data_IF_884763101178
#
_entry.id   IF_884763101178
#
_cell.length_a   1.000
_cell.length_b   1.000
_cell.length_c   1.000
_cell.angle_alpha   90.00
_cell.angle_beta   90.00
_cell.angle_gamma   90.00
#
_symmetry.space_group_name_H-M   'P 1'
#
loop_
_entity.id
_entity.type
_entity.pdbx_description
1 polymer ?
#
# COMPACT_ATOMS: atom_id res chain seq x y z
N UNK A 1 14.23 7.99 -3.28
CA UNK A 1 13.53 8.63 -4.78
C UNK A 1 13.07 7.80 -5.49
N UNK A 2 11.91 8.24 -6.18
CA UNK A 2 10.77 7.52 -7.32
C UNK A 2 11.24 8.08 -8.65
N UNK A 3 10.79 7.45 -9.49
CA UNK A 3 10.96 8.01 -10.67
C UNK A 3 10.11 8.41 -11.53
N UNK A 4 9.78 9.82 -10.94
CA UNK A 4 8.64 10.75 -11.61
C UNK A 4 9.70 11.70 -11.61
N UNK A 5 9.74 12.44 -12.92
CA UNK A 5 10.90 14.32 -12.80
C UNK A 5 9.82 15.29 -12.95
N UNK A 6 8.33 15.50 -13.18
CA UNK A 6 7.62 16.27 -12.91
C UNK A 6 6.55 15.84 -11.91
N UNK A 7 6.60 16.79 -11.05
CA UNK A 7 5.36 16.75 -9.86
C UNK A 7 3.46 17.15 -10.14
N UNK A 8 3.50 17.60 -11.08
CA UNK A 8 2.10 17.95 -11.87
C UNK A 8 1.93 16.53 -12.57
N UNK A 9 2.92 15.61 -12.77
CA UNK A 9 2.45 14.15 -12.94
C UNK A 9 1.61 12.99 -12.08
N UNK A 10 1.89 13.93 -10.68
CA UNK A 10 1.41 12.91 -9.35
C UNK A 10 0.43 12.16 -9.25
N UNK A 11 -0.56 11.23 -9.21
CA UNK A 11 -1.67 10.92 -9.09
C UNK A 11 -1.78 10.08 -7.71
N UNK A 12 -2.41 10.77 -6.86
CA UNK A 12 -2.73 10.29 -5.45
C UNK A 12 -3.70 10.44 -5.04
N UNK A 13 -4.26 9.70 -4.32
CA UNK A 13 -5.39 9.62 -2.81
C UNK A 13 -4.65 9.70 -1.56
N UNK A 14 -3.63 10.15 -1.19
CA UNK A 14 -3.05 9.92 0.19
C UNK A 14 -2.62 8.55 0.70
N UNK A 15 -2.25 7.19 -0.06
CA UNK A 15 -1.67 6.02 0.20
C UNK A 15 -0.53 6.66 1.01
N UNK A 16 -0.29 5.24 1.45
CA UNK A 16 1.26 4.69 2.01
C UNK A 16 1.23 5.52 3.19
N UNK A 17 0.49 6.68 3.90
CA UNK A 17 0.54 6.97 5.26
C UNK A 17 -0.29 6.10 6.33
N UNK A 18 0.10 4.93 6.33
CA UNK A 18 -0.99 3.89 7.10
C UNK A 18 -0.48 3.98 8.50
N UNK A 19 -1.40 3.87 10.03
CA UNK A 19 -0.83 3.76 11.12
C UNK A 19 -0.22 1.82 11.58
N UNK A 20 0.34 2.42 12.22
CA UNK A 20 1.37 1.26 12.87
C UNK A 20 0.31 0.43 14.38
N UNK A 21 -0.28 -0.16 13.95
CA UNK A 21 -0.55 -1.07 15.36
C UNK A 21 -0.16 -1.60 16.46
N UNK A 22 0.17 -1.47 17.56
CA UNK A 22 0.88 -2.44 18.23
C UNK A 22 -0.17 -3.48 18.90
N UNK A 23 -0.14 -4.97 18.46
CA UNK A 23 -1.21 -5.90 18.75
C UNK A 23 -0.66 -6.74 19.98
N UNK A 24 -0.96 -6.07 21.10
CA UNK A 24 -0.77 -6.54 22.45
C UNK A 24 -0.97 -8.32 22.77
N UNK A 25 -2.36 -8.22 22.22
CA UNK A 25 -2.89 -9.98 22.23
C UNK A 25 -2.39 -10.72 21.78
N UNK A 26 -1.41 -10.28 20.93
CA UNK A 26 -0.56 -11.43 20.12
C UNK A 26 0.62 -11.61 20.97
N UNK A 27 1.12 -10.23 21.46
CA UNK A 27 2.84 -10.35 22.48
C UNK A 27 2.53 -11.44 23.65
N UNK A 28 0.88 -11.29 24.27
CA UNK A 28 0.92 -11.95 25.68
C UNK A 28 0.08 -13.56 25.07
N UNK A 29 -0.36 -13.46 24.25
CA UNK A 29 -0.48 -15.02 23.21
C UNK A 29 1.04 -15.91 23.49
N UNK A 30 2.02 -14.89 22.86
CA UNK A 30 3.17 -15.57 22.41
C UNK A 30 3.88 -15.66 24.10
N UNK A 31 3.89 -15.17 24.72
CA UNK A 31 4.53 -15.08 25.48
C UNK A 31 4.06 -15.81 27.18
N UNK A 32 2.73 -16.02 26.57
CA UNK A 32 1.81 -17.36 27.41
C UNK A 32 2.23 -18.72 27.03
N UNK A 33 2.12 -18.99 25.78
CA UNK A 33 1.93 -19.97 25.00
C UNK A 33 3.06 -20.51 24.51
N UNK A 34 3.95 -19.55 24.58
CA UNK A 34 5.46 -20.36 23.88
C UNK A 34 7.23 -19.42 24.69
N UNK A 35 6.82 -18.65 25.88
CA UNK A 35 7.98 -17.94 27.06
C UNK A 35 8.22 -16.87 25.85
N UNK A 36 7.67 -16.76 24.51
CA UNK A 36 7.99 -15.83 24.07
C UNK A 36 7.98 -14.26 24.31
N UNK A 37 9.21 -13.50 24.44
CA UNK A 37 8.84 -12.05 24.49
C UNK A 37 8.98 -11.10 23.28
N UNK A 38 8.44 -10.30 22.92
CA UNK A 38 7.86 -9.83 21.60
C UNK A 38 7.63 -8.67 21.26
N UNK A 39 7.83 -7.58 20.48
CA UNK A 39 6.83 -6.68 20.06
C UNK A 39 5.69 -7.08 18.69
N UNK A 40 4.65 -7.35 18.57
CA UNK A 40 4.09 -7.64 17.51
C UNK A 40 3.24 -5.99 16.58
N UNK A 41 3.73 -5.57 15.66
CA UNK A 41 3.76 -4.73 15.18
C UNK A 41 2.85 -4.57 13.37
N UNK A 42 1.23 -4.34 13.26
CA UNK A 42 0.71 -4.18 12.44
C UNK A 42 0.88 -3.39 11.39
N UNK A 43 1.25 -2.94 10.16
CA UNK A 43 1.22 -2.03 9.27
C UNK A 43 -0.10 -1.77 8.75
N UNK A 44 -1.01 -0.85 8.87
CA UNK A 44 -2.66 -0.99 7.99
C UNK A 44 -2.48 -0.57 7.02
N UNK A 45 -2.13 -1.12 5.85
CA UNK A 45 -1.63 -1.51 4.70
C UNK A 45 -3.93 -1.76 4.19
N UNK A 46 -4.21 -2.30 5.04
CA UNK A 46 -5.90 -2.29 4.71
C UNK A 46 -6.58 -0.93 4.73
N UNK A 47 -6.08 -0.01 5.37
CA UNK A 47 -6.61 1.46 5.44
C UNK A 47 -6.66 2.21 4.20
N UNK A 48 -5.38 2.03 3.35
CA UNK A 48 -5.18 2.61 2.00
C UNK A 48 -6.46 3.34 1.16
N UNK A 49 -6.58 4.25 0.87
CA UNK A 49 -7.46 5.39 1.07
C UNK A 49 -8.22 5.01 -0.53
N UNK A 50 -7.88 4.05 -1.50
CA UNK A 50 -8.36 4.15 -2.57
C UNK A 50 -9.12 2.73 -2.85
N UNK A 51 -8.23 1.52 -2.44
CA UNK A 51 -8.70 0.46 -2.58
C UNK A 51 -8.89 -0.53 -1.24
N UNK A 52 -7.99 0.12 -0.28
CA UNK A 52 -8.23 -0.67 1.16
C UNK A 52 -6.63 -1.89 1.23
N UNK A 53 -6.35 -1.70 0.22
CA UNK A 53 -4.45 -2.64 0.22
C UNK A 53 -3.58 -1.52 -0.23
N UNK A 54 -2.41 -2.00 0.18
CA UNK A 54 -1.24 -1.79 -0.53
C UNK A 54 -0.60 -1.97 -1.88
N UNK A 55 -1.25 -2.16 -2.51
CA UNK A 55 -1.22 -2.31 -4.16
C UNK A 55 -1.77 -0.58 -4.58
N UNK A 56 -2.28 0.17 -3.87
CA UNK A 56 -2.73 1.66 -4.02
C UNK A 56 -1.29 2.15 -4.03
N UNK A 57 -0.20 2.38 -3.49
CA UNK A 57 1.15 2.70 -3.49
C UNK A 57 1.69 2.36 -4.91
N UNK A 58 1.65 0.88 -5.52
CA UNK A 58 2.24 0.63 -6.52
C UNK A 58 0.96 1.70 -7.90
N UNK A 59 -0.52 1.42 -7.72
CA UNK A 59 -1.31 2.71 -8.61
C UNK A 59 -0.64 3.97 -8.59
N UNK A 60 -0.71 4.69 -7.65
CA UNK A 60 -0.26 5.95 -7.41
C UNK A 60 1.28 6.33 -8.10
N UNK A 61 2.44 5.50 -7.94
CA UNK A 61 3.72 5.18 -8.38
C UNK A 61 3.14 5.34 -10.30
N UNK A 62 2.85 4.08 -10.67
CA UNK A 62 2.41 3.50 -11.87
C UNK A 62 1.69 4.74 -12.78
N UNK A 63 0.26 5.02 -12.15
CA UNK A 63 -0.31 5.60 -12.86
C UNK A 63 0.14 7.27 -13.17
N UNK A 64 0.96 7.87 -12.25
CA UNK A 64 1.94 9.09 -12.39
C UNK A 64 3.19 8.56 -13.71
N UNK A 65 3.94 7.35 -13.38
CA UNK A 65 4.65 7.41 -14.18
C UNK A 65 3.82 7.47 -16.12
N UNK A 66 2.55 6.68 -15.72
CA UNK A 66 2.05 6.50 -17.25
C UNK A 66 1.88 7.82 -17.47
N UNK A 67 1.19 8.65 -16.99
CA UNK A 67 0.57 10.23 -17.34
C UNK A 67 1.83 11.60 -17.62
N UNK A 68 2.70 11.17 -17.13
CA UNK A 68 4.28 11.73 -17.63
C UNK A 68 4.90 11.07 -18.69
N UNK A 69 4.43 10.02 -19.48
CA UNK A 69 4.98 9.30 -20.43
C UNK A 69 3.80 9.32 -21.37
N UNK A 70 2.82 10.35 -21.27
CA UNK A 70 1.64 10.42 -22.45
C UNK A 70 0.37 8.94 -22.80
N UNK A 71 0.66 8.24 -22.21
CA UNK A 71 0.23 6.73 -21.99
C UNK A 71 -1.41 7.06 -21.75
N UNK A 72 -1.66 6.77 -22.66
CA UNK A 72 -3.93 6.56 -22.51
C UNK A 72 -4.06 5.65 -22.26
N UNK A 73 -3.84 4.43 -22.74
CA UNK A 73 -4.39 3.18 -22.40
C UNK A 73 -3.25 2.13 -22.02
N UNK A 74 -3.08 1.23 -21.06
CA UNK A 74 -2.73 0.07 -20.45
C UNK A 74 -3.87 -1.23 -19.99
N UNK A 75 -3.14 -2.49 -20.13
CA UNK A 75 -3.39 -3.84 -19.76
C UNK A 75 -2.69 -3.93 -18.50
N UNK A 76 -3.71 -4.45 -17.24
CA UNK A 76 -3.02 -5.59 -15.99
C UNK A 76 -3.32 -6.52 -16.31
N UNK A 77 -2.76 -7.76 -16.44
CA UNK A 77 -3.12 -8.82 -15.42
C UNK A 77 -3.61 -8.95 -14.18
N UNK A 78 -4.77 -9.37 -13.30
CA UNK A 78 -5.00 -9.02 -11.80
C UNK A 78 -6.19 -10.33 -11.39
N UNK A 79 -5.80 -10.63 -10.56
CA UNK A 79 -6.47 -11.66 -10.15
C UNK A 79 -7.64 -10.89 -9.22
N UNK A 80 -7.49 -9.81 -8.98
CA UNK A 80 -8.46 -8.67 -8.10
C UNK A 80 -7.80 -7.40 -7.65
N UNK A 81 -6.98 -7.36 -6.29
CA UNK A 81 -6.34 -5.99 -6.01
C UNK A 81 -6.02 -4.96 -7.50
N UNK A 82 -4.74 -5.89 -7.57
CA UNK A 82 -4.35 -4.60 -8.92
C UNK A 82 -5.59 -4.06 -9.65
N UNK A 83 -6.16 -4.71 -10.38
CA UNK A 83 -7.36 -4.49 -11.61
C UNK A 83 -8.23 -3.68 -10.80
N UNK A 84 -8.39 -3.14 -9.19
CA UNK A 84 -9.14 -1.78 -8.72
C UNK A 84 -8.68 -0.64 -8.41
N UNK A 85 -7.04 -0.97 -7.87
CA UNK A 85 -6.11 0.12 -8.08
C UNK A 85 -5.48 0.73 -9.07
N UNK A 86 -5.28 -0.18 -10.17
CA UNK A 86 -5.03 0.25 -11.57
C UNK A 86 -6.53 0.78 -12.49
N UNK A 87 -8.04 0.49 -12.16
CA UNK A 87 -8.97 1.13 -12.26
C UNK A 87 -9.28 2.47 -12.34
#
# INVERSE_FOLDING_TARGET
>A
MLPIHDENNIISFGEGNMPLDRWEFLEDFAKESKGISCQVLAHRQDMNPKTGSFKDLAGCLVSSALKEAEVKNYVVASTGNIGAAFA
#
